data_IF_930365321917
#
_entry.id   IF_930365321917
#
_cell.length_a   1.000
_cell.length_b   1.000
_cell.length_c   1.000
_cell.angle_alpha   90.00
_cell.angle_beta   90.00
_cell.angle_gamma   90.00
#
_symmetry.space_group_name_H-M   'P 1'
#
loop_
_entity.id
_entity.type
_entity.pdbx_description
1 polymer ?
#
# COMPACT_ATOMS: atom_id res chain seq x y z
N UNK A 1 14.54 -14.43 -7.88
CA UNK A 1 13.17 -13.99 -7.90
C UNK A 1 13.22 -13.20 -6.30
N UNK A 2 12.43 -12.03 -6.20
CA UNK A 2 12.76 -11.35 -5.18
C UNK A 2 11.47 -11.41 -4.38
N UNK A 3 10.72 -11.33 -3.44
CA UNK A 3 9.62 -11.20 -2.21
C UNK A 3 8.48 -10.32 -3.14
N UNK A 4 8.62 -9.33 -3.74
CA UNK A 4 8.13 -8.11 -4.58
C UNK A 4 7.73 -8.56 -5.73
N UNK A 5 8.98 -9.05 -6.52
CA UNK A 5 8.41 -9.84 -7.66
C UNK A 5 6.88 -10.76 -7.77
N UNK A 6 7.46 -11.93 -6.46
CA UNK A 6 6.02 -12.73 -6.63
C UNK A 6 4.92 -12.09 -6.22
N UNK A 7 5.05 -10.88 -5.32
CA UNK A 7 3.51 -10.18 -5.03
C UNK A 7 3.42 -9.85 -6.23
N UNK A 8 3.64 -9.33 -7.52
CA UNK A 8 3.11 -8.51 -8.82
C UNK A 8 2.67 -10.11 -9.56
N UNK A 9 3.50 -10.96 -9.56
CA UNK A 9 3.40 -12.21 -10.24
C UNK A 9 1.70 -12.73 -9.64
N UNK A 10 1.19 -12.68 -8.51
CA UNK A 10 0.50 -13.83 -8.19
C UNK A 10 -0.83 -11.86 -8.24
N UNK A 11 -0.74 -10.75 -8.47
CA UNK A 11 -1.23 -9.79 -8.18
C UNK A 11 -1.99 -9.35 -9.83
N UNK A 12 -0.74 -9.79 -10.96
CA UNK A 12 -0.91 -10.33 -12.16
C UNK A 12 -2.14 -11.42 -12.36
N UNK A 13 -2.08 -12.44 -11.54
CA UNK A 13 -2.58 -13.84 -11.90
C UNK A 13 -4.03 -13.75 -11.22
N UNK A 14 -4.16 -12.46 -10.09
CA UNK A 14 -5.36 -12.17 -9.67
C UNK A 14 -6.34 -10.99 -11.04
N UNK A 15 -6.11 -10.44 -11.83
CA UNK A 15 -6.21 -9.96 -13.07
C UNK A 15 -5.96 -7.89 -12.66
N UNK A 16 -5.05 -7.79 -11.86
CA UNK A 16 -4.40 -6.36 -11.39
C UNK A 16 -3.48 -6.04 -12.48
N UNK A 17 -4.46 -4.98 -13.09
CA UNK A 17 -3.25 -4.36 -14.59
C UNK A 17 -3.13 -3.28 -14.02
N UNK A 18 -3.18 -2.42 -12.62
CA UNK A 18 -3.27 -1.32 -12.43
C UNK A 18 -3.10 -0.79 -10.98
N UNK A 19 -2.04 -0.36 -10.25
CA UNK A 19 -1.39 0.14 -9.35
C UNK A 19 -1.39 1.33 -8.71
N UNK A 20 -2.06 2.32 -8.22
CA UNK A 20 -2.01 3.65 -7.61
C UNK A 20 -0.99 3.60 -6.34
N UNK A 21 -0.31 4.69 -6.85
CA UNK A 21 0.94 5.15 -5.43
C UNK A 21 1.57 6.14 -5.40
N UNK A 22 2.67 6.14 -4.42
CA UNK A 22 3.43 7.73 -4.39
C UNK A 22 4.96 6.50 -4.08
N UNK A 23 6.06 6.71 -5.66
CA UNK A 23 7.25 6.39 -4.92
C UNK A 23 7.90 6.83 -3.64
N UNK A 24 8.88 6.20 -2.50
CA UNK A 24 9.25 5.87 -1.60
C UNK A 24 10.50 4.92 -1.20
N UNK A 25 11.09 5.35 -0.52
CA UNK A 25 12.57 4.68 -0.03
C UNK A 25 12.21 3.16 0.09
N UNK A 26 11.12 3.93 1.00
CA UNK A 26 11.02 2.04 2.16
C UNK A 26 10.22 1.00 0.83
N UNK A 27 10.31 1.07 0.13
CA UNK A 27 9.42 0.70 -0.85
C UNK A 27 10.40 0.41 -2.44
N UNK A 28 11.36 0.60 -2.33
CA UNK A 28 12.46 0.39 -4.02
C UNK A 28 11.98 -1.26 -4.46
N UNK A 29 12.19 -2.13 -3.50
CA UNK A 29 11.70 -3.45 -4.18
C UNK A 29 10.62 -3.64 -4.97
N UNK A 30 8.89 -3.36 -4.45
CA UNK A 30 7.78 -2.67 -5.07
C UNK A 30 8.28 -1.92 -6.65
N UNK A 31 8.34 -0.96 -6.23
CA UNK A 31 8.41 0.40 -7.36
C UNK A 31 9.72 -0.15 -8.36
N UNK A 32 10.75 -1.49 -8.41
CA UNK A 32 11.57 -2.09 -9.44
C UNK A 32 10.59 -3.28 -10.29
N UNK A 33 9.50 -4.38 -9.41
CA UNK A 33 8.92 -4.93 -9.29
C UNK A 33 8.12 -4.35 -10.29
N UNK A 34 7.25 -3.12 -10.13
CA UNK A 34 6.46 -2.35 -11.42
C UNK A 34 7.18 -2.18 -11.96
N UNK A 35 8.70 -1.40 -12.51
CA UNK A 35 9.12 -1.10 -13.67
C UNK A 35 9.17 -2.53 -14.40
N UNK A 36 9.98 -3.82 -13.63
CA UNK A 36 10.18 -4.76 -14.60
C UNK A 36 8.85 -5.24 -16.05
N UNK A 37 7.60 -4.96 -14.86
CA UNK A 37 6.01 -5.33 -14.87
C UNK A 37 5.44 -4.42 -15.69
N UNK A 38 6.20 -3.04 -16.14
CA UNK A 38 5.38 -2.44 -17.15
C UNK A 38 4.15 -2.73 -17.96
N UNK A 39 4.59 -3.46 -18.58
CA UNK A 39 3.93 -3.78 -19.78
C UNK A 39 2.87 -4.72 -19.26
N UNK A 40 1.99 -5.27 -18.07
CA UNK A 40 1.07 -5.76 -17.73
C UNK A 40 0.71 -5.31 -16.70
N UNK A 41 1.55 -4.45 -15.84
CA UNK A 41 0.68 -3.62 -14.50
C UNK A 41 1.45 -2.26 -15.16
N UNK A 42 0.34 -1.30 -15.06
CA UNK A 42 0.18 0.14 -15.21
C UNK A 42 0.46 0.69 -13.64
N UNK A 43 1.80 1.34 -13.56
CA UNK A 43 1.77 2.47 -12.48
C UNK A 43 1.21 3.72 -12.62
N UNK A 44 0.24 4.00 -11.46
CA UNK A 44 -0.24 5.18 -11.66
C UNK A 44 0.35 6.34 -10.56
N UNK A 45 1.19 6.87 -10.75
CA UNK A 45 1.85 7.98 -9.49
C UNK A 45 0.76 9.16 -9.77
N UNK A 46 0.68 9.43 -8.13
CA UNK A 46 0.11 10.32 -7.28
C UNK A 46 1.17 11.10 -6.79
N UNK A 47 0.81 12.71 -6.04
CA UNK A 47 1.36 13.31 -5.88
C UNK A 47 1.05 13.29 -4.53
N UNK A 48 0.48 12.37 -3.36
CA UNK A 48 -0.34 12.10 -2.13
C UNK A 48 -0.83 11.03 -1.72
N UNK A 49 -0.15 10.28 -1.05
CA UNK A 49 -0.62 8.74 -0.88
C UNK A 49 -2.44 8.46 -0.92
N UNK A 50 -2.65 9.64 0.04
CA UNK A 50 -4.75 9.41 0.28
C UNK A 50 -5.43 9.67 -1.00
N UNK A 51 -4.84 10.00 -2.39
CA UNK A 51 -5.20 10.37 -3.54
C UNK A 51 -4.67 8.74 -4.11
N UNK A 52 -3.99 7.95 -3.29
CA UNK A 52 -3.59 6.68 -4.23
C UNK A 52 -4.49 5.64 -3.34
N UNK A 53 -5.17 5.62 -2.39
CA UNK A 53 -6.48 5.14 -1.80
C UNK A 53 -7.39 5.53 -2.19
N UNK A 54 -7.86 6.56 -2.19
CA UNK A 54 -9.30 6.94 -2.88
C UNK A 54 -9.14 6.50 -4.26
N UNK A 55 -8.36 7.12 -5.20
CA UNK A 55 -8.30 6.56 -7.09
C UNK A 55 -8.18 4.22 -6.46
N UNK A 56 -7.76 4.03 -5.68
CA UNK A 56 -8.00 2.27 -5.52
C UNK A 56 -9.39 1.86 -5.40
N UNK A 57 -9.52 2.87 -4.43
CA UNK A 57 -11.45 2.47 -3.91
C UNK A 57 -12.67 3.30 -4.72
N UNK A 58 -12.32 4.03 -5.62
CA UNK A 58 -13.27 4.47 -6.56
C UNK A 58 -13.05 3.08 -8.34
N UNK A 59 -11.56 2.94 -8.25
CA UNK A 59 -11.76 1.78 -9.21
C UNK A 59 -12.26 0.47 -8.45
N UNK A 60 -11.94 0.16 -7.93
CA UNK A 60 -12.99 -0.94 -7.22
C UNK A 60 -14.27 -0.86 -7.02
N UNK A 61 -15.02 0.06 -6.48
CA UNK A 61 -16.58 0.69 -6.47
C UNK A 61 -16.55 0.26 -7.94
N UNK A 62 -16.22 1.25 -9.54
CA UNK A 62 -16.49 1.32 -10.46
C UNK A 62 -16.40 0.27 -10.91
N UNK A 63 -15.05 -0.86 -11.01
CA UNK A 63 -15.12 -2.24 -11.97
C UNK A 63 -15.98 -2.98 -11.26
N UNK A 64 -15.55 -3.58 -9.86
CA UNK A 64 -15.57 -4.59 -9.05
C UNK A 64 -14.73 -5.42 -9.20
N UNK A 65 -13.32 -4.65 -9.34
CA UNK A 65 -12.04 -5.75 -8.99
C UNK A 65 -11.53 -4.89 -8.18
N UNK A 66 -9.94 -5.97 -7.54
CA UNK A 66 -9.48 -5.32 -6.86
C UNK A 66 -8.47 -4.36 -7.20
N UNK A 67 -8.82 -2.98 -6.24
CA UNK A 67 -8.09 -1.56 -6.50
C UNK A 67 -6.71 -1.94 -5.78
N UNK A 68 -5.42 -1.85 -6.10
CA UNK A 68 -4.21 -1.78 -5.91
C UNK A 68 -3.99 -0.18 -5.29
N UNK A 69 -3.51 -0.02 -4.23
CA UNK A 69 -2.56 1.45 -3.92
C UNK A 69 -1.01 0.91 -2.84
N UNK A 70 -0.62 1.94 -3.27
CA UNK A 70 1.11 1.57 -2.68
C UNK A 70 1.71 2.67 -2.19
N UNK A 71 2.57 2.94 -1.23
CA UNK A 71 2.63 3.88 -0.05
C UNK A 71 4.35 2.72 1.06
N UNK A 72 4.81 4.07 0.55
CA UNK A 72 6.04 3.96 1.69
C UNK A 72 5.82 3.64 3.16
N UNK A 73 6.58 3.26 4.05
CA UNK A 73 6.69 3.77 5.32
C UNK A 73 6.15 4.98 6.33
N UNK A 74 5.82 4.89 7.14
CA UNK A 74 5.81 5.80 8.34
C UNK A 74 4.47 6.73 7.76
N UNK A 75 4.47 7.96 7.38
CA UNK A 75 3.94 8.90 6.93
C UNK A 75 2.84 8.50 5.32
N UNK A 76 4.06 7.65 5.07
CA UNK A 76 3.18 7.46 3.85
C UNK A 76 1.91 6.33 3.38
N UNK A 77 2.32 5.14 4.61
CA UNK A 77 1.10 4.67 4.94
C UNK A 77 0.40 5.22 5.64
N UNK A 78 0.48 6.05 6.43
CA UNK A 78 -0.62 6.58 7.30
C UNK A 78 -1.48 7.75 6.37
N UNK A 79 -1.00 8.20 5.37
CA UNK A 79 -1.85 9.09 4.40
C UNK A 79 -2.83 7.76 3.94
N UNK A 80 -2.81 6.79 3.77
CA UNK A 80 -3.35 6.02 2.85
C UNK A 80 -4.68 5.87 3.89
N UNK A 81 -4.74 5.96 4.82
CA UNK A 81 -5.76 5.43 5.76
C UNK A 81 -7.81 6.39 5.74
N UNK A 82 -7.78 7.49 5.22
CA UNK A 82 -8.62 7.81 4.78
C UNK A 82 -9.51 6.96 3.36
N UNK A 83 -9.06 6.64 2.53
CA UNK A 83 -9.28 5.73 1.34
C UNK A 83 -9.50 4.59 2.06
N UNK A 84 -8.36 3.66 2.45
CA UNK A 84 -8.64 2.57 3.03
C UNK A 84 -10.34 2.20 3.91
N UNK A 85 -10.09 3.71 4.91
CA UNK A 85 -11.69 3.59 5.86
C UNK A 85 -13.13 3.83 4.67
N UNK A 86 -12.86 4.66 3.85
CA UNK A 86 -14.26 4.52 2.62
C UNK A 86 -13.90 2.97 1.84
N UNK A 87 -12.95 2.51 1.51
CA UNK A 87 -13.29 1.20 0.85
C UNK A 87 -13.77 0.45 1.78
N UNK A 88 -13.24 0.51 2.97
CA UNK A 88 -14.05 -0.52 4.33
C UNK A 88 -15.06 -0.43 4.62
N UNK A 89 -16.01 1.01 4.82
CA UNK A 89 -17.43 1.76 4.72
C UNK A 89 -17.72 0.77 3.40
N UNK A 90 -17.85 1.05 2.48
CA UNK A 90 -18.18 0.50 0.89
C UNK A 90 -18.34 -0.85 0.73
N UNK A 91 -17.34 -1.58 1.32
CA UNK A 91 -16.95 -2.90 1.09
C UNK A 91 -16.23 -2.99 -0.21
N UNK A 92 -15.67 -2.17 -0.16
CA UNK A 92 -14.71 -2.17 -1.82
C UNK A 92 -13.34 -3.13 -1.73
N UNK A 93 -13.54 -4.25 -2.55
CA UNK A 93 -12.02 -4.92 -2.21
C UNK A 93 -10.79 -3.77 -2.53
N UNK A 94 -10.06 -3.53 -1.93
CA UNK A 94 -8.79 -2.54 -2.11
C UNK A 94 -7.45 -3.21 -1.18
N UNK A 95 -6.45 -3.28 -1.98
CA UNK A 95 -5.48 -4.19 -1.31
C UNK A 95 -4.48 -2.89 -1.27
N UNK A 96 -3.90 -2.45 0.10
CA UNK A 96 -2.96 -1.40 0.40
C UNK A 96 -1.47 -2.66 0.63
N UNK A 97 -0.18 -2.08 -0.69
CA UNK A 97 1.18 -2.28 0.15
C UNK A 97 1.88 -1.07 0.67
N UNK A 98 2.36 -1.47 1.41
CA UNK A 98 3.41 -0.77 2.33
C UNK A 98 4.65 -1.15 2.79
N UNK A 99 5.39 -0.17 2.51
CA UNK A 99 6.70 -0.59 2.91
C UNK A 99 6.68 -1.15 4.86
N UNK A 100 7.57 -1.35 5.42
CA UNK A 100 7.97 -1.14 6.66
C UNK A 100 9.39 -1.16 7.36
N UNK A 101 9.83 -0.29 8.86
CA UNK A 101 11.73 -0.13 8.80
C UNK A 101 11.94 -1.82 8.98
N UNK A 102 13.39 -1.64 9.12
CA UNK A 102 13.79 -2.97 9.45
C UNK A 102 13.17 -3.51 10.65
N UNK A 103 13.20 -5.00 10.92
CA UNK A 103 12.63 -5.49 12.00
C UNK A 103 13.42 -5.42 13.37
N UNK A 104 14.58 -5.38 13.26
CA UNK A 104 15.34 -5.06 14.52
C UNK A 104 14.91 -2.91 14.95
N UNK A 105 14.64 -2.20 13.95
CA UNK A 105 14.28 -0.95 14.65
C UNK A 105 13.29 -0.78 14.78
N UNK A 106 11.93 -1.51 14.61
CA UNK A 106 10.39 -1.70 15.45
C UNK A 106 10.56 -1.65 16.45
N UNK A 107 11.39 -2.54 17.25
CA UNK A 107 11.65 -2.63 18.46
C UNK A 107 12.11 -1.48 19.14
N UNK A 108 13.40 -0.74 18.16
CA UNK A 108 13.90 0.70 19.25
C UNK A 108 12.87 1.12 18.92
N UNK A 109 11.94 1.49 17.42
CA UNK A 109 10.74 2.84 17.58
C UNK A 109 9.96 2.66 18.92
N UNK A 110 9.30 1.31 19.29
CA UNK A 110 8.86 1.34 20.60
C UNK A 110 8.99 1.93 21.61
N UNK A 111 10.58 1.71 21.94
CA UNK A 111 11.81 2.03 22.81
C UNK A 111 11.37 3.62 23.05
N UNK A 112 11.89 4.31 21.89
CA UNK A 112 11.88 5.21 21.77
C UNK A 112 10.52 6.43 21.79
N UNK A 113 9.71 5.66 21.34
CA UNK A 113 8.33 6.02 21.53
C UNK A 113 7.43 6.00 22.21
N UNK A 114 8.36 6.66 23.20
CA UNK A 114 7.04 8.04 24.04
C UNK A 114 6.23 8.47 22.97
N UNK A 115 5.62 8.11 21.74
CA UNK A 115 4.71 8.56 21.03
C UNK A 115 3.86 7.26 21.07
N UNK A 116 2.63 7.65 22.36
CA UNK A 116 1.64 6.79 22.24
C UNK A 116 0.54 6.13 21.15
N UNK A 117 0.91 6.32 20.39
CA UNK A 117 0.12 6.21 19.39
C UNK A 117 0.62 5.50 18.13
N UNK A 118 2.15 4.88 18.00
CA UNK A 118 2.45 4.15 17.42
C UNK A 118 2.23 2.78 17.26
N UNK A 119 2.50 2.06 18.62
CA UNK A 119 1.83 0.85 18.47
C UNK A 119 0.46 0.32 18.16
N UNK A 120 -0.76 1.58 18.41
CA UNK A 120 -1.95 1.69 17.97
C UNK A 120 -2.43 1.58 16.87
N UNK A 121 -1.37 2.44 15.54
CA UNK A 121 -1.53 2.44 14.91
C UNK A 121 -1.14 1.36 13.59
N UNK A 122 -0.18 0.62 13.94
CA UNK A 122 0.15 -0.32 13.12
C UNK A 122 -0.97 -1.20 13.41
N UNK A 123 -1.91 -1.22 14.80
CA UNK A 123 -2.14 -2.23 15.06
C UNK A 123 -3.93 -1.68 14.17
N UNK A 124 -4.30 -0.71 13.94
CA UNK A 124 -5.21 -0.04 13.15
C UNK A 124 -5.31 -0.53 11.95
N UNK A 125 -3.65 -0.15 11.40
CA UNK A 125 -3.71 -0.47 9.77
C UNK A 125 -3.35 -2.03 9.66
N UNK A 126 -3.25 -3.08 10.27
CA UNK A 126 -3.09 -4.20 10.17
C UNK A 126 -4.98 -4.97 10.46
N UNK A 127 -5.62 -4.08 11.31
CA UNK A 127 -7.47 -4.56 11.29
C UNK A 127 -8.00 -3.95 10.31
N UNK A 128 -7.42 -3.42 9.35
CA UNK A 128 -8.13 -3.04 8.18
C UNK A 128 -8.32 -3.56 7.07
N UNK A 129 -7.06 -4.27 6.75
CA UNK A 129 -6.54 -5.46 5.46
C UNK A 129 -7.28 -6.38 5.69
#
# INVERSE_FOLDING_TARGET
MKTADLVFDRLKDWGVSMVFGMPGDGINGFIEALRARQKDIRFIQVRHEEAAALMACGYAKYTGRLGVCLATSGPGAIHLLNGLYDAKLDGAPVLALTGQTYHDLVSVARQLGSQPNAPAFIGEFAGIV
#
